data_IF_234890805188
#
_entry.id   IF_234890805188
#
_cell.length_a   1.000
_cell.length_b   1.000
_cell.length_c   1.000
_cell.angle_alpha   90.00
_cell.angle_beta   90.00
_cell.angle_gamma   90.00
#
_symmetry.space_group_name_H-M   'P 1'
#
loop_
_entity.id
_entity.type
_entity.pdbx_description
1 polymer ?
#
# COMPACT_ATOMS: atom_id res chain seq x y z
N UNK A 1 -1.48 -0.22 19.60
CA UNK A 1 -1.54 0.37 18.07
C UNK A 1 -2.17 -0.81 17.38
N UNK A 2 -3.40 -0.14 16.50
CA UNK A 2 -4.34 -1.13 15.38
C UNK A 2 -3.51 -0.58 13.91
N UNK A 3 -3.38 -1.86 13.15
CA UNK A 3 -2.72 -1.75 11.61
C UNK A 3 -3.88 -2.78 11.03
N UNK A 4 -4.04 -1.65 9.53
CA UNK A 4 -5.09 -2.30 8.95
C UNK A 4 -4.37 -2.82 7.69
N UNK A 5 -4.47 -4.05 7.25
CA UNK A 5 -3.59 -4.59 5.66
C UNK A 5 -4.91 -4.93 5.04
N UNK A 6 -4.53 -5.17 3.68
CA UNK A 6 -5.43 -5.55 2.31
C UNK A 6 -4.89 -6.63 2.42
N UNK A 7 -6.35 -7.45 2.43
CA UNK A 7 -6.32 -8.64 1.45
C UNK A 7 -6.65 -8.51 -0.22
N UNK A 8 -5.60 -8.73 -0.75
CA UNK A 8 -5.34 -9.02 -2.22
C UNK A 8 -5.51 -10.35 -2.65
N UNK A 9 -5.89 -10.96 -1.87
CA UNK A 9 -6.23 -12.66 -2.08
C UNK A 9 -5.12 -13.35 -2.11
N UNK A 10 -3.81 -13.59 -1.64
CA UNK A 10 -2.20 -13.50 -0.93
C UNK A 10 -2.17 -13.92 0.19
N UNK A 11 -2.39 -15.39 1.28
CA UNK A 11 -2.17 -15.45 1.93
C UNK A 11 -1.10 -15.85 2.89
N UNK A 12 -0.06 -15.17 1.75
CA UNK A 12 1.62 -15.30 2.03
C UNK A 12 1.61 -13.81 3.09
N UNK A 13 1.10 -13.20 2.20
CA UNK A 13 1.02 -11.60 2.91
C UNK A 13 0.54 -11.34 4.25
N UNK A 14 -0.53 -11.86 4.32
CA UNK A 14 -1.19 -12.22 6.18
C UNK A 14 0.41 -12.86 6.99
N UNK A 15 0.82 -13.87 6.47
CA UNK A 15 1.84 -14.45 7.23
C UNK A 15 3.09 -14.01 7.34
N UNK A 16 3.44 -13.07 6.39
CA UNK A 16 4.69 -12.07 6.56
C UNK A 16 4.12 -10.97 7.13
N UNK A 17 3.10 -10.43 7.55
CA UNK A 17 2.99 -9.24 8.39
C UNK A 17 3.07 -9.63 9.58
N UNK A 18 1.86 -11.15 9.99
CA UNK A 18 1.73 -11.25 11.47
C UNK A 18 3.43 -11.73 11.67
N UNK A 19 4.49 -12.16 11.14
CA UNK A 19 5.61 -12.90 11.55
C UNK A 19 6.41 -11.52 11.66
N UNK A 20 6.63 -10.27 11.02
CA UNK A 20 7.16 -9.19 10.86
C UNK A 20 6.77 -8.18 12.42
N UNK A 21 5.43 -8.38 12.70
CA UNK A 21 4.59 -7.39 13.41
C UNK A 21 4.87 -8.08 14.91
N UNK A 22 5.12 -9.82 14.71
CA UNK A 22 5.65 -10.32 15.94
C UNK A 22 6.90 -10.36 16.72
N UNK A 23 7.45 -10.04 15.69
CA UNK A 23 9.59 -9.67 15.95
C UNK A 23 9.69 -8.50 15.91
N UNK A 24 8.71 -7.66 15.36
CA UNK A 24 9.15 -5.52 16.01
C UNK A 24 8.29 -5.28 17.29
N UNK A 25 7.16 -6.08 17.67
CA UNK A 25 7.01 -5.99 18.56
C UNK A 25 7.31 -6.83 19.97
N UNK A 26 8.16 -7.86 19.50
CA UNK A 26 8.96 -8.49 20.81
C UNK A 26 10.06 -7.12 20.99
N UNK A 27 10.53 -6.90 19.69
CA UNK A 27 11.55 -5.71 19.74
C UNK A 27 11.67 -4.72 20.87
N UNK A 28 10.39 -4.08 20.66
CA UNK A 28 10.11 -2.79 21.02
C UNK A 28 9.01 -2.63 22.08
N UNK A 29 8.14 -3.84 22.48
CA UNK A 29 7.54 -4.04 23.45
C UNK A 29 6.42 -3.17 23.28
N UNK A 30 6.17 -3.07 22.19
CA UNK A 30 5.08 -2.37 21.68
C UNK A 30 3.36 -3.73 21.40
N UNK A 31 2.41 -3.51 21.46
CA UNK A 31 1.40 -4.55 20.86
C UNK A 31 0.59 -3.36 19.48
N UNK A 32 0.50 -4.52 19.20
CA UNK A 32 0.35 -4.00 17.23
C UNK A 32 -0.58 -5.25 16.85
N UNK A 33 -2.58 -4.54 16.82
CA UNK A 33 -2.94 -5.43 17.17
C UNK A 33 -3.14 -5.32 14.96
N UNK A 34 -3.05 -6.32 14.51
CA UNK A 34 -3.08 -6.26 12.92
C UNK A 34 -4.33 -7.10 12.01
N UNK A 35 -5.17 -6.28 11.80
CA UNK A 35 -6.62 -6.46 11.01
C UNK A 35 -6.65 -6.90 9.95
N UNK A 36 -7.31 -7.71 9.41
CA UNK A 36 -7.11 -7.43 7.58
C UNK A 36 -8.48 -7.11 6.85
N UNK A 37 -8.52 -6.43 6.28
CA UNK A 37 -9.66 -6.05 5.41
C UNK A 37 -9.36 -5.74 3.94
N UNK A 38 -11.16 -6.65 3.29
CA UNK A 38 -10.96 -6.09 1.97
C UNK A 38 -11.22 -4.83 0.88
N UNK A 39 -10.87 -4.64 0.35
CA UNK A 39 -11.42 -3.37 -0.03
C UNK A 39 -12.38 -2.62 0.25
N UNK A 40 -13.34 -3.53 -0.29
CA UNK A 40 -14.85 -3.41 0.20
C UNK A 40 -14.90 -2.87 2.38
N UNK A 41 -14.48 -3.47 2.90
CA UNK A 41 -14.87 -3.94 4.53
C UNK A 41 -13.71 -1.97 4.57
N UNK A 42 -12.68 -2.29 4.06
CA UNK A 42 -11.64 -0.46 4.29
C UNK A 42 -12.67 0.20 3.98
N UNK A 43 -12.98 0.45 2.40
CA UNK A 43 -13.77 1.61 2.29
C UNK A 43 -15.16 1.80 3.36
N UNK A 44 -15.91 1.04 3.66
CA UNK A 44 -17.41 1.10 4.72
C UNK A 44 -16.41 1.67 5.59
N UNK A 45 -15.43 1.16 6.67
CA UNK A 45 -14.64 1.43 7.47
C UNK A 45 -14.38 2.93 7.70
N UNK A 46 -13.48 3.15 6.35
CA UNK A 46 -12.86 4.57 5.92
C UNK A 46 -14.25 5.94 6.36
N UNK A 47 -15.33 5.15 5.63
CA UNK A 47 -16.79 6.10 5.66
C UNK A 47 -17.41 6.59 7.09
N UNK A 48 -17.16 5.02 7.36
CA UNK A 48 -18.17 4.90 8.69
C UNK A 48 -17.30 5.64 9.74
N UNK A 49 -16.49 5.93 9.93
CA UNK A 49 -15.63 7.02 10.60
C UNK A 49 -16.25 8.40 9.90
N UNK A 50 -16.52 8.52 9.33
CA UNK A 50 -17.54 10.22 9.51
C UNK A 50 -18.71 10.22 9.68
N UNK A 51 -19.53 9.36 9.76
CA UNK A 51 -20.54 8.95 10.30
C UNK A 51 -20.79 8.50 11.77
N UNK A 52 -19.77 8.06 12.22
CA UNK A 52 -19.30 7.81 13.38
C UNK A 52 -18.00 7.93 14.37
N UNK A 53 -17.51 9.05 14.61
CA UNK A 53 -16.43 9.52 15.28
C UNK A 53 -15.89 9.19 16.13
N UNK A 54 -16.59 8.32 16.82
CA UNK A 54 -16.10 7.67 18.16
C UNK A 54 -15.69 6.53 17.82
N UNK A 55 -15.93 5.86 16.46
CA UNK A 55 -15.00 4.80 16.38
C UNK A 55 -13.61 5.20 15.92
N UNK A 56 -13.11 4.30 16.38
CA UNK A 56 -11.12 4.41 15.91
C UNK A 56 -10.85 3.20 14.72
N UNK A 57 -10.33 5.05 13.90
CA UNK A 57 -9.63 4.15 12.57
C UNK A 57 -8.53 3.49 13.17
N UNK A 58 -7.78 2.73 12.43
CA UNK A 58 -6.13 2.04 12.51
C UNK A 58 -5.17 3.11 12.34
N UNK A 59 -3.93 3.58 13.40
CA UNK A 59 -3.01 4.03 13.42
C UNK A 59 -1.58 4.00 12.11
N UNK A 60 -1.98 2.57 11.33
CA UNK A 60 -1.52 2.05 10.09
C UNK A 60 -2.38 1.70 9.48
N UNK A 61 -2.89 2.07 8.30
CA UNK A 61 -3.33 1.52 6.95
C UNK A 61 -2.85 1.75 5.92
N UNK A 62 -3.19 0.27 5.43
CA UNK A 62 -2.36 -0.12 3.76
C UNK A 62 -3.63 0.57 3.32
N UNK A 63 -3.33 1.35 2.09
CA UNK A 63 -4.62 1.99 1.00
C UNK A 63 -3.92 1.34 -0.08
N UNK A 64 -5.38 1.25 -1.27
CA UNK A 64 -4.37 1.23 -2.59
C UNK A 64 -3.92 2.61 -3.34
N UNK A 65 -3.18 2.40 -3.80
CA UNK A 65 -2.11 3.60 -3.71
C UNK A 65 -3.13 4.88 -4.51
N UNK A 66 -4.08 4.40 -5.58
CA UNK A 66 -5.02 5.68 -6.13
C UNK A 66 -5.73 6.22 -4.56
N UNK A 67 -5.84 5.91 -3.80
CA UNK A 67 -6.93 6.50 -2.52
C UNK A 67 -5.82 7.36 -1.56
N UNK A 68 -4.34 7.10 -2.02
CA UNK A 68 -3.75 8.31 -1.43
C UNK A 68 -4.30 9.92 -1.10
N UNK A 69 -4.25 10.56 -2.61
CA UNK A 69 -4.87 11.88 -2.72
C UNK A 69 -6.34 11.93 -2.08
N UNK A 70 -7.26 10.81 -1.84
CA UNK A 70 -8.63 10.62 -1.24
C UNK A 70 -8.25 10.90 0.22
N UNK A 71 -7.82 10.16 0.72
CA UNK A 71 -7.36 10.22 2.39
C UNK A 71 -6.76 11.18 2.85
N UNK A 72 -5.84 11.55 2.30
CA UNK A 72 -5.30 13.26 2.29
C UNK A 72 -5.85 14.19 2.39
N UNK A 73 -7.19 14.50 1.59
CA UNK A 73 -7.67 15.29 0.86
C UNK A 73 -8.77 15.78 2.32
N UNK A 74 -9.11 14.02 2.73
CA UNK A 74 -10.33 14.02 3.97
C UNK A 74 -9.39 14.39 5.23
N UNK A 75 -8.28 14.98 5.53
CA UNK A 75 -7.48 14.90 6.61
C UNK A 75 -7.55 14.09 7.28
N UNK A 76 -7.75 12.69 6.97
CA UNK A 76 -7.27 11.04 7.49
C UNK A 76 -5.84 10.57 7.52
N UNK A 77 -4.92 11.13 6.90
CA UNK A 77 -3.45 10.78 6.73
C UNK A 77 -2.60 11.92 7.49
N UNK A 78 -1.62 11.67 8.55
CA UNK A 78 -0.60 12.38 8.71
C UNK A 78 0.50 12.27 7.66
N UNK A 79 1.12 13.45 7.47
CA UNK A 79 2.56 13.54 6.94
C UNK A 79 3.04 12.67 7.12
N UNK A 80 4.80 12.01 6.35
CA UNK A 80 5.30 11.08 7.11
C UNK A 80 6.79 11.89 7.40
N UNK A 81 6.88 12.88 7.09
CA UNK A 81 7.92 13.61 7.27
C UNK A 81 8.08 13.74 8.83
N UNK A 82 7.15 13.96 9.34
CA UNK A 82 7.05 13.79 10.93
C UNK A 82 7.35 12.56 11.66
N UNK A 83 7.50 11.65 11.08
CA UNK A 83 7.83 10.15 11.31
C UNK A 83 9.22 9.50 10.69
N UNK A 84 9.68 10.09 9.74
CA UNK A 84 10.84 9.67 8.80
C UNK A 84 11.59 11.02 8.26
N UNK A 85 12.59 11.68 8.67
CA UNK A 85 13.11 12.75 8.35
C UNK A 85 13.70 12.86 6.68
N UNK A 86 13.50 11.77 6.01
CA UNK A 86 14.73 11.92 4.89
C UNK A 86 13.60 10.89 3.71
N UNK A 87 12.54 11.19 3.70
CA UNK A 87 11.95 10.68 2.54
C UNK A 87 12.35 10.46 1.11
N UNK A 88 13.15 11.78 0.96
CA UNK A 88 13.84 11.91 -0.73
C UNK A 88 15.17 10.63 -0.48
N UNK A 89 15.71 10.37 -0.07
CA UNK A 89 16.55 9.08 0.19
C UNK A 89 16.19 8.21 0.01
N UNK A 90 14.89 7.73 0.50
CA UNK A 90 14.40 6.65 -0.27
C UNK A 90 14.59 6.16 -1.66
N UNK A 91 15.40 4.80 -1.72
CA UNK A 91 16.01 4.45 -3.07
C UNK A 91 14.67 3.54 -3.75
N UNK A 92 13.92 4.13 -4.07
CA UNK A 92 12.51 3.74 -5.07
C UNK A 92 11.98 4.46 -6.38
N UNK A 93 11.86 3.95 -7.15
CA UNK A 93 11.23 4.46 -8.57
C UNK A 93 10.82 6.02 -8.19
N UNK A 94 10.94 7.01 -9.23
CA UNK A 94 10.71 8.23 -9.34
C UNK A 94 8.60 8.24 -9.59
N UNK A 95 8.66 7.29 -10.45
CA UNK A 95 6.90 7.14 -10.32
C UNK A 95 6.51 6.97 -9.29
N UNK A 96 6.62 5.85 -8.32
CA UNK A 96 6.17 5.55 -6.82
C UNK A 96 6.52 6.84 -6.16
N UNK A 97 7.58 7.58 -5.93
CA UNK A 97 7.84 8.82 -5.42
C UNK A 97 6.21 9.75 -5.46
N UNK A 98 6.19 10.16 -7.04
CA UNK A 98 5.03 10.75 -7.16
C UNK A 98 3.43 10.52 -6.74
N UNK A 99 3.28 9.19 -6.49
CA UNK A 99 2.56 8.42 -5.87
C UNK A 99 2.03 8.85 -4.60
N UNK A 100 2.74 9.03 -3.83
CA UNK A 100 3.23 9.08 -2.00
C UNK A 100 2.66 11.00 -1.86
N UNK A 101 2.85 11.89 -3.03
CA UNK A 101 3.10 12.66 -2.49
C UNK A 101 1.39 13.92 -2.97
N UNK A 102 1.08 14.62 -2.21
CA UNK A 102 -0.03 15.43 -2.76
C UNK A 102 0.11 16.49 -2.75
N UNK A 103 -0.39 16.67 -3.97
CA UNK A 103 0.56 18.30 -4.60
C UNK A 103 0.29 19.09 -4.39
N UNK A 104 -0.70 19.36 -3.61
CA UNK A 104 -1.05 20.57 -3.31
C UNK A 104 -0.01 21.39 -2.25
N UNK A 105 0.40 20.19 -1.58
CA UNK A 105 1.68 20.62 -0.26
C UNK A 105 3.17 19.82 -0.58
N UNK A 106 3.73 19.67 -1.88
CA UNK A 106 5.10 18.87 -1.54
C UNK A 106 4.91 17.95 -1.06
N UNK A 107 4.35 17.60 -0.01
CA UNK A 107 4.84 16.47 1.03
C UNK A 107 4.39 14.89 0.92
N UNK A 108 5.08 14.23 2.01
CA UNK A 108 4.65 12.86 1.66
C UNK A 108 3.60 12.27 2.80
N UNK A 109 2.73 11.27 2.32
CA UNK A 109 1.55 11.00 3.53
C UNK A 109 0.91 9.56 3.02
N UNK A 110 2.29 8.98 1.77
CA UNK A 110 2.20 7.34 1.96
C UNK A 110 3.66 6.57 2.01
N UNK A 111 3.79 5.50 1.70
CA UNK A 111 5.12 4.76 1.88
C UNK A 111 4.56 3.80 0.92
N UNK A 112 5.74 3.28 -0.25
CA UNK A 112 5.19 2.07 -1.03
C UNK A 112 5.83 1.12 -0.35
N UNK A 113 4.99 0.08 -0.02
CA UNK A 113 5.14 -1.38 0.53
C UNK A 113 5.56 -2.66 -0.38
N UNK A 114 4.68 -2.17 -1.35
CA UNK A 114 5.25 -3.06 -2.94
C UNK A 114 4.27 -2.11 -4.04
N UNK A 115 4.78 -2.90 -5.48
CA UNK A 115 4.14 -2.91 -6.52
C UNK A 115 3.39 -3.45 -7.36
N UNK A 116 2.92 -3.73 -8.31
CA UNK A 116 2.13 -4.48 -8.90
C UNK A 116 2.62 -4.13 -10.70
N UNK A 117 3.28 -5.01 -11.62
CA UNK A 117 3.46 -3.97 -13.22
C UNK A 117 2.61 -5.38 -13.83
N UNK A 118 1.46 -5.67 -14.37
CA UNK A 118 1.14 -6.00 -15.51
C UNK A 118 2.66 -6.15 -16.48
N UNK A 119 2.69 -7.06 -17.09
CA UNK A 119 3.83 -7.61 -17.87
C UNK A 119 2.67 -8.31 -19.29
N UNK A 120 3.67 -8.13 -20.22
CA UNK A 120 2.90 -9.17 -21.72
C UNK A 120 3.89 -10.65 -21.23
N UNK A 121 2.84 -11.79 -21.09
CA UNK A 121 4.43 -13.11 -21.40
C UNK A 121 3.54 -13.16 -22.61
N UNK A 122 4.45 -14.11 -23.64
CA UNK A 122 4.15 -14.16 -24.72
C UNK A 122 4.89 -16.14 -24.55
N UNK A 123 4.52 -17.06 -25.70
CA UNK A 123 5.00 -18.01 -25.65
C UNK A 123 5.92 -17.95 -26.74
N UNK A 124 7.83 -18.04 -26.35
CA UNK A 124 8.52 -18.29 -27.26
C UNK A 124 8.45 -19.11 -28.55
N UNK A 125 8.10 -19.87 -28.25
CA UNK A 125 7.64 -21.38 -29.30
C UNK A 125 6.62 -20.62 -30.67
N UNK A 126 5.57 -20.14 -29.97
CA UNK A 126 4.19 -19.69 -30.98
C UNK A 126 5.09 -18.70 -31.68
N UNK A 127 5.60 -17.42 -30.76
CA UNK A 127 6.08 -16.38 -32.08
C UNK A 127 7.31 -16.90 -32.77
N UNK A 128 7.81 -17.78 -32.55
CA UNK A 128 8.88 -18.04 -33.79
C UNK A 128 8.41 -18.72 -35.10
N UNK A 129 7.22 -19.71 -34.80
CA UNK A 129 6.62 -20.20 -35.89
C UNK A 129 5.84 -18.97 -36.90
N UNK A 130 4.90 -17.81 -36.32
CA UNK A 130 4.68 -16.54 -37.13
C UNK A 130 5.76 -15.91 -37.71
N UNK A 131 6.81 -15.67 -36.97
CA UNK A 131 7.71 -15.29 -37.96
C UNK A 131 8.24 -15.30 -38.80
N UNK A 132 8.67 -16.90 -38.89
CA UNK A 132 9.14 -17.69 -39.90
C UNK A 132 8.01 -17.77 -41.47
N UNK A 133 7.10 -17.73 -40.85
CA UNK A 133 5.76 -17.72 -42.02
C UNK A 133 5.78 -16.91 -43.01
N UNK A 134 6.25 -15.50 -42.25
CA UNK A 134 6.63 -14.21 -42.75
C UNK A 134 7.70 -13.61 -43.75
N UNK A 135 8.47 -14.38 -43.83
CA UNK A 135 9.89 -14.44 -43.91
C UNK A 135 9.45 -15.21 -45.60
N UNK A 136 8.51 -16.28 -45.53
CA UNK A 136 8.89 -17.24 -46.88
C UNK A 136 7.66 -17.07 -47.80
#
# INVERSE_FOLDING_TARGET
MKMWILNDYNHLKYSFFKDLINDYSKEKGVNIELDIKSRETLWNDIFAFFEHPDEKLADIIEIPHQWTSLVTKLGLSLPIDLIFEDCETLKIFDFLKKGMVFESTQRFFSIPIYFEIPALYYRKDMLSKVIRCEIS
#
